data_IF_585191654013
#
_entry.id   IF_585191654013
#
_cell.length_a   1.000
_cell.length_b   1.000
_cell.length_c   1.000
_cell.angle_alpha   90.00
_cell.angle_beta   90.00
_cell.angle_gamma   90.00
#
_symmetry.space_group_name_H-M   'P 1'
#
loop_
_entity.id
_entity.type
_entity.pdbx_description
1 polymer ?
#
# COMPACT_ATOMS: atom_id res chain seq x y z
N UNK A 1 -5.00 -32.13 -53.25
CA UNK A 1 -3.71 -31.01 -52.85
C UNK A 1 -3.91 -29.89 -54.06
N UNK A 2 -4.09 -28.52 -53.11
CA UNK A 2 -4.40 -27.80 -53.57
C UNK A 2 -3.12 -26.42 -52.78
N UNK A 3 -2.37 -25.72 -53.59
CA UNK A 3 -1.39 -24.86 -52.74
C UNK A 3 -2.30 -23.43 -52.12
N UNK A 4 -2.51 -22.97 -51.05
CA UNK A 4 -2.86 -22.10 -50.35
C UNK A 4 -1.94 -20.42 -50.54
N UNK A 5 -2.09 -19.64 -51.49
CA UNK A 5 -1.25 -18.74 -51.37
C UNK A 5 -1.01 -18.04 -50.40
N UNK A 6 -0.05 -17.73 -49.49
CA UNK A 6 0.44 -16.86 -48.40
C UNK A 6 0.77 -15.39 -48.90
N UNK A 7 -0.46 -14.43 -48.48
CA UNK A 7 0.04 -13.33 -48.73
C UNK A 7 1.11 -12.42 -47.71
N UNK A 8 1.89 -11.64 -48.32
CA UNK A 8 2.70 -10.28 -47.55
C UNK A 8 1.52 -9.62 -46.84
N UNK A 9 1.94 -8.81 -46.12
CA UNK A 9 1.85 -7.56 -45.20
C UNK A 9 1.47 -7.34 -43.85
N UNK A 10 1.96 -5.90 -43.26
CA UNK A 10 3.21 -5.38 -43.14
C UNK A 10 3.86 -4.98 -41.82
N UNK A 11 5.04 -4.19 -42.13
CA UNK A 11 5.49 -3.55 -40.90
C UNK A 11 4.37 -2.53 -40.49
N UNK A 12 4.85 -2.44 -39.11
CA UNK A 12 3.88 -1.86 -38.27
C UNK A 12 4.91 -0.36 -37.86
N UNK A 13 4.43 1.01 -38.01
CA UNK A 13 5.26 1.88 -37.77
C UNK A 13 5.59 2.16 -35.65
N UNK A 14 6.76 2.61 -35.96
CA UNK A 14 7.42 2.49 -34.37
C UNK A 14 7.10 4.32 -33.93
N UNK A 15 6.03 4.09 -33.27
CA UNK A 15 6.05 5.77 -32.48
C UNK A 15 6.62 6.43 -31.32
N UNK A 16 7.60 6.63 -31.50
CA UNK A 16 8.26 6.91 -30.69
C UNK A 16 8.05 8.80 -30.48
N UNK A 17 7.94 9.01 -29.28
CA UNK A 17 8.24 10.48 -28.71
C UNK A 17 6.89 11.49 -28.80
N UNK A 18 6.36 11.33 -27.30
CA UNK A 18 6.41 12.65 -26.85
C UNK A 18 6.14 12.50 -25.52
N UNK A 19 6.44 12.42 -24.11
CA UNK A 19 6.17 12.57 -23.04
C UNK A 19 7.55 13.76 -21.98
N UNK A 20 7.52 14.97 -22.19
CA UNK A 20 8.32 15.92 -21.69
C UNK A 20 7.27 16.98 -21.42
N UNK A 21 6.44 16.96 -20.35
CA UNK A 21 6.45 18.83 -19.61
C UNK A 21 5.30 18.55 -18.72
N UNK A 22 4.86 18.13 -18.29
CA UNK A 22 4.49 17.48 -16.51
C UNK A 22 4.87 17.43 -15.34
N UNK A 23 6.34 17.31 -15.38
CA UNK A 23 6.93 16.68 -14.15
C UNK A 23 7.56 17.98 -13.44
N UNK A 24 7.56 19.03 -13.82
CA UNK A 24 8.50 20.37 -13.52
C UNK A 24 7.55 21.34 -12.82
N UNK A 25 6.51 21.08 -12.51
CA UNK A 25 5.58 21.79 -11.37
C UNK A 25 6.16 21.53 -9.92
N UNK A 26 6.46 20.63 -9.66
CA UNK A 26 6.48 20.04 -8.00
C UNK A 26 7.40 20.75 -7.42
N UNK A 27 8.57 21.21 -8.29
CA UNK A 27 9.93 21.57 -7.72
C UNK A 27 10.18 23.84 -7.61
N UNK A 28 8.54 24.08 -7.48
CA UNK A 28 9.30 25.64 -7.60
C UNK A 28 7.64 26.35 -6.71
N UNK A 29 7.61 25.51 -5.34
CA UNK A 29 7.80 26.55 -4.15
C UNK A 29 9.25 27.02 -3.36
N UNK A 30 9.89 27.70 -4.17
CA UNK A 30 11.22 28.09 -3.10
C UNK A 30 10.66 29.45 -2.22
N UNK A 31 10.45 28.38 -0.73
CA UNK A 31 11.00 29.32 0.21
C UNK A 31 12.49 28.79 1.03
N UNK A 32 12.92 30.18 1.15
CA UNK A 32 14.28 29.55 1.47
C UNK A 32 14.94 28.78 2.96
N UNK A 33 15.18 27.45 2.85
CA UNK A 33 16.04 27.01 3.38
C UNK A 33 15.71 26.97 5.00
N UNK A 34 14.53 26.27 5.30
CA UNK A 34 14.98 25.78 6.78
C UNK A 34 15.16 24.77 6.09
N UNK A 35 16.27 24.26 6.67
CA UNK A 35 17.16 22.40 6.77
C UNK A 35 15.82 21.19 6.48
N UNK A 36 15.15 20.97 5.61
CA UNK A 36 14.03 20.18 5.41
C UNK A 36 14.84 18.52 6.20
N UNK A 37 15.31 18.73 7.61
CA UNK A 37 14.92 17.45 7.88
C UNK A 37 14.05 16.55 7.06
N UNK A 38 14.58 14.70 6.71
CA UNK A 38 13.18 14.01 6.48
C UNK A 38 12.13 14.03 7.41
N UNK A 39 11.02 13.79 6.86
CA UNK A 39 9.80 13.68 8.50
C UNK A 39 10.40 12.51 8.82
N UNK A 40 10.72 11.34 8.52
CA UNK A 40 10.75 10.07 8.88
C UNK A 40 12.60 9.95 8.72
N UNK A 41 12.86 8.84 10.19
CA UNK A 41 14.10 8.78 10.41
C UNK A 41 15.24 7.79 9.13
N UNK A 42 16.31 8.17 8.90
CA UNK A 42 17.01 7.64 7.50
C UNK A 42 16.64 6.37 6.87
N UNK A 43 16.51 5.41 7.69
CA UNK A 43 16.60 4.35 7.16
C UNK A 43 14.97 3.97 6.61
N UNK A 44 13.66 4.38 7.82
CA UNK A 44 12.40 4.18 7.07
C UNK A 44 12.37 5.40 5.96
N UNK A 45 12.99 6.47 5.54
CA UNK A 45 13.10 7.70 4.73
C UNK A 45 13.56 6.59 3.68
N UNK A 46 14.31 5.79 3.33
CA UNK A 46 15.11 5.39 2.23
C UNK A 46 13.92 4.15 2.19
N UNK A 47 13.39 3.29 2.74
CA UNK A 47 12.45 2.71 2.33
C UNK A 47 10.94 3.11 1.82
N UNK A 48 10.62 4.26 2.18
CA UNK A 48 9.52 5.05 1.49
C UNK A 48 9.84 5.83 0.46
N UNK A 49 10.83 6.14 0.26
CA UNK A 49 11.90 6.68 -1.04
C UNK A 49 11.88 5.44 -2.28
N UNK A 50 12.15 4.04 -1.98
CA UNK A 50 12.17 2.70 -2.36
C UNK A 50 10.69 2.81 -3.10
N UNK A 51 9.45 2.45 -2.08
CA UNK A 51 8.44 2.48 -2.45
C UNK A 51 7.71 3.41 -3.42
N UNK A 52 7.81 4.94 -3.72
CA UNK A 52 7.30 5.46 -4.53
C UNK A 52 7.84 5.91 -5.87
N UNK A 53 9.31 4.74 -5.77
CA UNK A 53 9.84 4.90 -6.91
C UNK A 53 9.65 3.45 -7.33
N UNK A 54 9.06 2.56 -7.18
CA UNK A 54 9.20 1.18 -7.36
C UNK A 54 7.79 0.53 -7.18
N UNK A 55 6.54 0.59 -6.06
CA UNK A 55 5.77 -0.18 -6.01
C UNK A 55 4.69 0.04 -7.09
N UNK A 56 3.98 -1.08 -6.66
CA UNK A 56 3.00 -1.94 -8.08
C UNK A 56 1.78 -2.41 -6.85
N UNK A 57 1.15 -1.22 -6.39
CA UNK A 57 -0.08 -1.81 -5.98
C UNK A 57 -1.04 -2.44 -5.87
N UNK A 58 -1.54 -2.35 -7.02
CA UNK A 58 -2.87 -2.73 -7.64
C UNK A 58 -2.23 -4.12 -8.31
N UNK A 59 -2.66 -5.18 -7.99
CA UNK A 59 -3.14 -6.52 -8.72
C UNK A 59 -1.97 -7.00 -9.07
N UNK A 60 -0.50 -7.19 -8.57
CA UNK A 60 0.21 -7.36 -9.04
C UNK A 60 0.59 -9.12 -9.36
N UNK A 61 -0.41 -9.66 -8.30
CA UNK A 61 -0.75 -11.15 -9.23
C UNK A 61 0.30 -11.88 -8.02
N UNK A 62 0.94 -11.38 -6.74
CA UNK A 62 1.19 -12.09 -6.23
C UNK A 62 0.59 -12.73 -5.31
N UNK A 63 0.48 -14.55 -5.45
CA UNK A 63 -0.11 -15.67 -4.58
C UNK A 63 0.30 -15.24 -3.12
N UNK A 64 -0.14 -15.14 -2.32
CA UNK A 64 -0.03 -15.33 -0.56
C UNK A 64 0.48 -17.06 -0.49
N UNK A 65 1.38 -16.88 -0.03
CA UNK A 65 1.89 -18.64 0.48
C UNK A 65 0.88 -19.30 2.33
N UNK A 66 0.76 -17.99 2.93
CA UNK A 66 0.07 -18.01 4.17
C UNK A 66 1.39 -18.83 5.18
N UNK A 67 2.37 -18.90 5.01
CA UNK A 67 3.38 -19.75 5.69
C UNK A 67 3.83 -19.03 7.15
N UNK A 68 4.21 -19.72 8.55
CA UNK A 68 5.16 -18.79 9.64
C UNK A 68 6.29 -17.70 8.61
N UNK A 69 6.70 -16.81 9.72
CA UNK A 69 7.64 -15.47 8.91
C UNK A 69 8.65 -15.71 8.63
N UNK A 70 9.26 -16.81 9.61
CA UNK A 70 11.02 -17.56 9.22
C UNK A 70 11.13 -18.58 8.42
N UNK A 71 9.67 -19.02 7.98
CA UNK A 71 9.73 -20.28 7.13
C UNK A 71 9.44 -19.32 5.34
N UNK A 72 8.92 -18.36 5.54
CA UNK A 72 8.94 -17.13 4.18
C UNK A 72 10.16 -16.75 3.30
N UNK A 73 10.32 -17.75 1.83
CA UNK A 73 10.93 -17.35 0.95
C UNK A 73 10.84 -16.50 0.20
N UNK A 74 9.46 -15.93 0.07
CA UNK A 74 9.05 -14.31 -0.91
C UNK A 74 10.52 -13.44 -1.25
N UNK A 75 11.24 -13.16 -1.85
CA UNK A 75 12.37 -11.94 -2.49
C UNK A 75 11.50 -10.59 -1.77
N UNK A 76 12.70 -10.12 -0.67
CA UNK A 76 12.13 -8.95 -0.29
C UNK A 76 13.22 -7.99 -0.92
N UNK A 77 13.16 -7.02 -1.09
CA UNK A 77 14.23 -5.45 -1.49
C UNK A 77 15.02 -5.46 -0.70
N UNK A 78 16.04 -5.19 -0.43
CA UNK A 78 17.18 -4.99 0.09
C UNK A 78 17.07 -4.28 1.46
N UNK A 79 16.34 -2.52 1.53
CA UNK A 79 16.26 -2.29 2.44
C UNK A 79 15.32 -2.23 2.79
N UNK A 80 14.64 -2.80 2.85
CA UNK A 80 13.65 -3.45 3.81
C UNK A 80 14.19 -5.16 4.47
N UNK A 81 15.40 -5.63 4.38
CA UNK A 81 15.60 -6.82 5.28
C UNK A 81 16.03 -6.53 6.16
N UNK A 82 15.75 -7.53 7.27
CA UNK A 82 15.90 -7.04 9.30
C UNK A 82 14.89 -6.14 9.31
N UNK A 83 13.69 -5.39 8.72
CA UNK A 83 12.76 -4.30 9.06
C UNK A 83 11.79 -5.52 9.76
N UNK A 84 11.78 -4.95 11.21
CA UNK A 84 10.56 -4.93 12.34
C UNK A 84 9.72 -4.08 12.78
N UNK A 85 9.16 -4.44 13.51
CA UNK A 85 8.53 -3.53 14.54
C UNK A 85 9.43 -2.67 15.69
N UNK A 86 10.24 -3.74 16.27
CA UNK A 86 11.54 -3.28 17.12
C UNK A 86 12.70 -2.63 16.17
N UNK A 87 12.30 -2.46 15.19
CA UNK A 87 13.21 -1.58 14.34
C UNK A 87 12.60 -0.29 14.09
N UNK A 88 12.10 -0.22 13.57
CA UNK A 88 10.97 0.85 13.56
C UNK A 88 11.40 1.43 15.04
N UNK A 89 10.52 1.33 16.04
CA UNK A 89 10.46 1.65 17.20
C UNK A 89 11.76 2.08 17.97
N UNK A 90 13.18 1.03 17.73
CA UNK A 90 14.33 2.17 17.69
C UNK A 90 14.68 3.50 16.89
N UNK A 91 14.41 3.21 15.25
CA UNK A 91 14.49 4.28 14.63
C UNK A 91 14.00 5.77 15.61
N UNK A 92 12.69 5.69 15.25
CA UNK A 92 11.85 6.77 16.03
C UNK A 92 12.35 7.21 17.15
N UNK A 93 12.61 6.42 18.22
CA UNK A 93 13.56 6.41 19.76
C UNK A 93 14.42 7.53 19.38
N UNK A 94 15.67 6.90 18.70
CA UNK A 94 16.92 6.43 18.67
C UNK A 94 17.22 6.09 19.87
N UNK A 95 16.63 5.36 20.57
CA UNK A 95 16.91 4.21 21.82
C UNK A 95 17.58 3.05 21.14
N UNK A 96 18.84 2.91 21.09
CA UNK A 96 18.96 1.17 21.42
C UNK A 96 18.96 0.39 22.56
N UNK A 97 17.75 0.38 22.90
CA UNK A 97 17.54 -0.70 24.06
C UNK A 97 18.13 -2.11 23.71
N UNK A 98 18.25 -2.86 24.50
CA UNK A 98 18.41 -3.94 24.50
C UNK A 98 17.32 -5.15 24.24
N UNK A 99 17.20 -5.60 22.78
CA UNK A 99 16.65 -5.92 22.66
C UNK A 99 15.45 -7.23 23.41
N UNK A 100 16.51 -8.06 24.92
CA UNK A 100 15.49 -8.70 25.32
C UNK A 100 14.51 -8.08 26.29
N UNK A 101 14.21 -6.53 26.76
CA UNK A 101 13.32 -6.24 27.26
C UNK A 101 12.03 -6.00 26.35
N UNK A 102 10.79 -6.98 26.30
CA UNK A 102 9.32 -7.32 25.84
C UNK A 102 8.99 -5.68 26.48
N UNK A 103 8.78 -5.50 27.54
CA UNK A 103 8.53 -4.15 28.28
C UNK A 103 8.72 -2.70 27.51
N UNK A 104 9.72 -2.56 26.96
CA UNK A 104 10.14 -1.14 26.57
C UNK A 104 9.60 -0.39 25.95
N UNK A 105 8.68 -0.49 25.35
CA UNK A 105 7.45 0.19 24.63
C UNK A 105 5.69 -0.03 25.08
N UNK A 106 5.14 0.86 25.15
CA UNK A 106 3.84 1.00 25.06
C UNK A 106 3.14 -0.09 24.64
N UNK A 107 2.01 -0.98 24.76
CA UNK A 107 1.25 -1.97 23.55
C UNK A 107 0.78 -1.36 22.60
N UNK A 108 0.24 0.00 22.42
CA UNK A 108 -0.15 0.89 21.65
C UNK A 108 0.86 1.11 20.48
N UNK A 109 2.02 1.56 20.72
CA UNK A 109 3.21 1.56 19.97
C UNK A 109 3.37 0.74 19.31
N UNK A 110 3.81 -0.47 19.65
CA UNK A 110 4.29 -1.80 18.97
C UNK A 110 2.77 -1.95 18.09
N UNK A 111 1.39 -1.75 18.09
CA UNK A 111 0.62 -2.28 16.91
C UNK A 111 0.71 -1.43 15.94
N UNK A 112 1.37 -0.04 16.40
CA UNK A 112 1.25 1.24 14.88
C UNK A 112 2.48 1.05 14.87
N UNK A 113 3.98 0.30 15.34
CA UNK A 113 4.96 -0.43 14.27
C UNK A 113 5.11 -1.47 13.49
N UNK A 114 3.68 -2.37 14.23
CA UNK A 114 3.63 -3.93 13.56
C UNK A 114 2.81 -3.29 12.00
N UNK A 115 1.66 -2.36 12.01
CA UNK A 115 1.17 -1.95 11.13
C UNK A 115 2.22 -1.15 9.88
N UNK A 116 3.21 -0.18 10.35
CA UNK A 116 3.85 0.25 9.91
C UNK A 116 4.99 -0.16 9.00
N UNK A 117 5.16 -1.45 9.37
CA UNK A 117 6.39 -2.74 8.79
C UNK A 117 5.26 -3.30 7.71
N UNK A 118 3.71 -3.73 8.23
CA UNK A 118 3.70 -4.06 7.12
C UNK A 118 3.09 -3.10 6.18
N UNK A 119 2.87 -1.65 6.21
CA UNK A 119 2.94 -1.02 4.85
C UNK A 119 3.83 -1.12 3.84
N UNK A 120 5.08 -0.98 4.92
CA UNK A 120 6.31 -1.12 3.81
C UNK A 120 5.92 -2.42 2.92
N UNK A 121 6.17 -3.46 3.55
CA UNK A 121 6.05 -4.88 2.95
C UNK A 121 5.19 -4.84 2.08
N UNK A 122 3.97 -4.25 2.44
CA UNK A 122 3.17 -3.90 0.81
C UNK A 122 3.51 -3.24 0.08
N UNK A 123 4.38 -2.03 0.20
CA UNK A 123 4.54 -1.65 -0.87
C UNK A 123 6.28 -2.26 -1.43
N UNK A 124 6.51 -2.77 -0.79
CA UNK A 124 7.72 -3.57 -1.26
C UNK A 124 7.41 -4.50 -2.01
N UNK A 125 6.38 -5.10 -1.86
CA UNK A 125 5.86 -7.03 -2.70
C UNK A 125 6.03 -8.08 -1.40
N UNK A 126 6.21 -7.74 -0.20
CA UNK A 126 6.13 -8.55 0.68
C UNK A 126 4.60 -8.77 1.28
N UNK A 127 3.52 -9.29 0.13
CA UNK A 127 2.58 -9.90 0.92
C UNK A 127 2.66 -10.42 2.08
N UNK A 128 3.31 -11.35 2.26
CA UNK A 128 3.04 -12.55 3.39
C UNK A 128 3.35 -11.96 4.77
N UNK A 129 5.05 -11.27 4.33
CA UNK A 129 5.07 -10.62 5.50
C UNK A 129 4.23 -9.80 5.99
N UNK A 130 3.33 -8.66 5.12
CA UNK A 130 3.04 -7.74 5.97
C UNK A 130 1.48 -8.39 6.48
N UNK A 131 0.86 -9.58 6.02
CA UNK A 131 -0.02 -9.93 6.20
C UNK A 131 -0.11 -10.72 7.34
N UNK A 132 1.13 -11.51 7.71
CA UNK A 132 1.65 -12.21 9.29
C UNK A 132 1.68 -11.06 10.51
N UNK A 133 2.09 -9.77 10.25
CA UNK A 133 2.13 -8.39 11.09
C UNK A 133 0.98 -7.74 11.52
N UNK A 134 -0.22 -7.89 10.32
CA UNK A 134 -1.55 -7.30 10.22
C UNK A 134 -2.29 -7.95 11.09
N UNK A 135 -2.52 -9.59 10.60
CA UNK A 135 -3.53 -10.47 10.99
C UNK A 135 -3.94 -10.75 12.65
N UNK A 136 -2.88 -10.61 13.43
CA UNK A 136 -3.26 -10.22 14.90
C UNK A 136 -3.99 -9.36 15.64
N UNK A 137 -3.91 -8.70 14.97
CA UNK A 137 -4.23 -6.99 14.83
C UNK A 137 -5.74 -6.43 14.44
N UNK A 138 -5.92 -7.48 13.87
CA UNK A 138 -7.50 -7.43 13.08
C UNK A 138 -8.18 -8.19 12.87
N UNK A 139 -7.75 -9.63 13.08
CA UNK A 139 -8.47 -10.85 13.10
C UNK A 139 -8.91 -11.13 14.54
N UNK A 140 -10.22 -11.93 14.65
CA UNK A 140 -10.52 -12.50 15.90
C UNK A 140 -9.38 -13.77 16.96
N UNK A 141 -9.38 -14.79 15.29
CA UNK A 141 -8.60 -15.58 16.11
C UNK A 141 -7.11 -16.03 15.76
N UNK A 142 -6.85 -16.93 16.78
CA UNK A 142 -5.58 -17.29 16.14
C UNK A 142 -4.93 -17.60 14.58
N UNK A 143 -3.98 -17.93 14.46
CA UNK A 143 -3.71 -18.51 12.77
C UNK A 143 -2.23 -19.25 13.52
N UNK A 144 -2.33 -20.35 12.29
CA UNK A 144 -1.11 -21.40 12.09
C UNK A 144 0.05 -20.52 12.03
N UNK A 145 -0.07 -18.99 10.74
CA UNK A 145 0.78 -18.37 10.52
C UNK A 145 1.28 -17.11 11.11
N UNK A 146 0.35 -16.32 11.57
CA UNK A 146 0.50 -15.05 12.46
C UNK A 146 0.93 -15.45 14.19
N UNK A 147 0.22 -16.37 14.31
CA UNK A 147 0.07 -16.71 15.90
C UNK A 147 -1.35 -16.04 16.41
N UNK A 148 -1.39 -16.15 18.07
CA UNK A 148 -2.48 -15.27 18.89
C UNK A 148 -2.93 -13.69 17.87
N UNK A 149 -4.55 -13.53 18.25
CA UNK A 149 -4.85 -12.31 18.03
C UNK A 149 -4.71 -12.15 19.30
N UNK A 150 -4.67 -10.36 19.10
CA UNK A 150 -4.64 -9.06 20.33
C UNK A 150 -5.82 -8.20 20.34
N UNK A 151 -6.80 -8.91 21.04
CA UNK A 151 -8.26 -8.00 21.34
C UNK A 151 -8.23 -7.07 21.86
N UNK A 152 -8.90 -6.15 20.93
CA UNK A 152 -8.67 -4.36 21.62
C UNK A 152 -7.19 -3.82 21.23
N UNK A 153 -6.71 -4.09 20.29
CA UNK A 153 -5.33 -3.40 19.83
C UNK A 153 -5.90 -2.46 19.55
N UNK A 154 -4.89 -1.50 19.71
CA UNK A 154 -5.12 0.49 19.52
C UNK A 154 -4.88 0.24 17.87
N UNK A 155 -4.11 -0.28 17.05
CA UNK A 155 -4.21 -0.21 15.44
C UNK A 155 -5.51 -1.38 15.05
N UNK A 156 -6.32 -1.46 16.00
CA UNK A 156 -6.98 -2.40 14.71
C UNK A 156 -7.49 -2.06 13.73
N UNK A 157 -8.00 -0.53 13.47
CA UNK A 157 -8.70 -0.38 12.30
C UNK A 157 -7.71 -0.10 10.95
N UNK A 158 -6.65 -0.05 11.62
CA UNK A 158 -5.47 0.63 10.81
C UNK A 158 -4.77 -0.89 10.09
N UNK A 159 -4.68 -1.94 10.98
CA UNK A 159 -4.31 -3.18 10.51
C UNK A 159 -5.48 -3.80 9.52
N UNK A 160 -6.57 -3.39 10.22
CA UNK A 160 -7.81 -3.88 8.58
C UNK A 160 -7.43 -3.22 7.52
N UNK A 161 -7.65 -1.88 7.55
CA UNK A 161 -7.09 -0.91 6.41
C UNK A 161 -5.92 -1.85 5.24
N UNK A 162 -5.06 -2.04 6.14
CA UNK A 162 -3.71 -2.53 5.43
C UNK A 162 -4.01 -4.19 4.72
N UNK A 163 -4.70 -4.72 6.11
CA UNK A 163 -5.32 -5.96 5.56
C UNK A 163 -5.80 -6.05 3.58
N UNK A 164 -6.92 -5.06 3.62
CA UNK A 164 -7.15 -4.34 2.51
C UNK A 164 -6.49 -4.16 1.13
N UNK A 165 -5.63 -3.27 1.83
CA UNK A 165 -4.20 -3.16 0.55
C UNK A 165 -3.44 -4.64 -0.08
N UNK A 166 -3.36 -5.25 0.81
CA UNK A 166 -2.45 -6.54 0.95
C UNK A 166 -3.07 -7.53 -0.27
N UNK A 167 -4.83 -7.54 0.18
CA UNK A 167 -5.71 -8.45 -0.93
C UNK A 167 -6.05 -7.96 -1.88
N UNK A 168 -5.84 -6.49 -2.00
CA UNK A 168 -5.80 -5.73 -3.29
C UNK A 168 -4.56 -5.55 -4.24
N UNK A 169 -3.59 -6.10 -3.25
CA UNK A 169 -2.06 -5.91 -4.01
C UNK A 169 -2.28 -7.76 -4.77
N UNK A 170 -2.37 -8.75 -4.20
CA UNK A 170 -3.03 -10.08 -4.45
C UNK A 170 -3.86 -9.88 -5.76
N UNK A 171 -4.55 -9.05 -5.70
CA UNK A 171 -5.64 -9.12 -7.07
C UNK A 171 -6.47 -9.93 -7.50
N UNK A 172 -6.24 -10.76 -8.38
CA UNK A 172 -6.96 -12.00 -8.78
C UNK A 172 -6.52 -13.18 -8.46
N UNK A 173 -5.48 -13.44 -7.81
CA UNK A 173 -5.26 -14.92 -7.01
C UNK A 173 -6.52 -14.95 -5.86
N UNK A 174 -6.61 -16.25 -6.19
CA UNK A 174 -7.70 -16.97 -4.72
C UNK A 174 -6.57 -17.34 -3.99
N UNK A 175 -7.30 -16.48 -2.48
CA UNK A 175 -6.39 -16.95 -1.32
C UNK A 175 -7.61 -17.71 -0.84
N UNK A 176 -7.33 -17.10 1.09
CA UNK A 176 -8.36 -17.72 2.35
C UNK A 176 -9.96 -17.79 1.81
N UNK A 177 -9.96 -16.86 1.35
CA UNK A 177 -11.68 -16.33 1.29
C UNK A 177 -12.36 -16.07 -0.41
N UNK A 178 -11.54 -16.48 -1.27
CA UNK A 178 -11.69 -15.82 -2.47
C UNK A 178 -10.51 -14.74 -2.99
N UNK A 179 -11.09 -14.22 -4.34
CA UNK A 179 -10.35 -13.50 -5.02
C UNK A 179 -9.67 -12.12 -3.57
N UNK A 180 -8.68 -11.64 -4.72
CA UNK A 180 -7.28 -10.66 -3.37
C UNK A 180 -8.35 -9.33 -3.61
N UNK A 181 -9.06 -9.73 -4.82
CA UNK A 181 -10.60 -8.20 -4.99
C UNK A 181 -11.64 -8.29 -3.79
N UNK A 182 -12.24 -9.15 -3.82
CA UNK A 182 -13.35 -10.00 -3.06
C UNK A 182 -12.79 -9.42 -1.59
N UNK A 183 -11.69 -10.26 -0.98
CA UNK A 183 -10.94 -9.67 -0.06
C UNK A 183 -11.16 -8.69 0.43
N UNK A 184 -10.11 -7.76 -0.53
CA UNK A 184 -10.35 -6.28 -0.07
C UNK A 184 -10.92 -5.98 0.56
N UNK A 185 -12.31 -5.72 -0.31
CA UNK A 185 -13.90 -5.29 0.47
C UNK A 185 -14.13 -5.20 1.31
N UNK A 186 -14.11 -6.48 1.85
CA UNK A 186 -14.07 -7.07 2.94
C UNK A 186 -13.32 -5.99 4.35
N UNK A 187 -12.40 -6.32 3.76
CA UNK A 187 -11.41 -5.66 4.74
C UNK A 187 -11.75 -3.93 5.01
N UNK A 188 -11.52 -3.70 3.56
CA UNK A 188 -12.24 -2.12 3.57
C UNK A 188 -13.53 -1.85 4.60
N UNK A 189 -13.94 -2.65 4.70
CA UNK A 189 -15.22 -2.32 5.09
C UNK A 189 -14.77 -2.59 6.74
N UNK A 190 -14.48 -4.06 7.19
CA UNK A 190 -14.12 -3.81 8.73
C UNK A 190 -13.17 -2.57 9.14
N UNK A 191 -12.23 -2.24 8.25
CA UNK A 191 -11.66 -0.89 8.19
C UNK A 191 -12.39 0.33 8.65
N UNK A 192 -13.82 0.75 8.19
CA UNK A 192 -14.54 1.63 8.31
C UNK A 192 -13.75 2.97 7.22
N UNK A 193 -13.25 2.40 5.97
CA UNK A 193 -12.77 3.01 5.04
C UNK A 193 -12.92 4.06 4.82
N UNK A 194 -14.32 4.18 4.42
CA UNK A 194 -15.11 5.46 3.80
C UNK A 194 -14.82 7.11 4.94
N UNK A 195 -15.06 6.60 5.80
CA UNK A 195 -14.88 7.08 7.25
C UNK A 195 -13.49 7.22 8.16
N UNK A 196 -12.39 6.89 7.34
CA UNK A 196 -10.93 6.56 7.83
C UNK A 196 -10.15 8.38 8.06
N UNK A 197 -9.54 8.68 8.94
CA UNK A 197 -9.12 9.95 8.73
C UNK A 197 -8.21 10.38 7.48
N UNK A 198 -7.83 9.58 6.57
CA UNK A 198 -6.92 9.47 5.08
C UNK A 198 -8.38 10.02 4.54
N UNK A 199 -9.29 9.30 4.46
CA UNK A 199 -10.74 9.50 3.53
C UNK A 199 -10.63 10.75 2.60
N UNK A 200 -11.15 11.81 3.71
CA UNK A 200 -11.15 12.82 2.86
C UNK A 200 -9.79 13.61 1.86
N UNK A 201 -8.57 13.38 2.40
CA UNK A 201 -7.24 14.11 2.13
C UNK A 201 -6.78 12.97 0.66
N UNK A 202 -7.74 11.31 0.47
CA UNK A 202 -7.37 10.96 -0.31
C UNK A 202 -8.38 11.05 -1.74
N UNK A 203 -9.22 11.22 -1.17
CA UNK A 203 -10.74 12.05 -2.25
C UNK A 203 -10.02 12.90 -2.90
N UNK A 204 -9.56 14.27 -2.44
CA UNK A 204 -8.47 15.07 -2.80
C UNK A 204 -7.51 14.69 -3.87
N UNK A 205 -6.33 13.95 -3.30
CA UNK A 205 -5.55 14.08 -4.42
C UNK A 205 -5.82 13.06 -5.28
N UNK A 206 -7.20 12.23 -5.13
CA UNK A 206 -7.38 11.19 -6.66
C UNK A 206 -8.06 12.02 -7.44
N UNK A 207 -9.22 13.59 -6.93
CA UNK A 207 -9.69 14.17 -8.17
C UNK A 207 -8.48 15.27 -8.50
N UNK A 208 -7.71 15.51 -7.99
CA UNK A 208 -6.10 16.14 -8.53
C UNK A 208 -5.82 15.23 -9.73
N UNK A 209 -5.30 13.74 -9.81
CA UNK A 209 -5.00 12.70 -10.48
C UNK A 209 -5.76 12.84 -11.64
N UNK A 210 -7.33 12.81 -11.25
CA UNK A 210 -8.04 12.72 -12.54
C UNK A 210 -8.54 14.21 -13.55
N UNK A 211 -8.05 15.26 -12.78
CA UNK A 211 -7.96 16.50 -13.26
C UNK A 211 -7.83 16.65 -14.73
N UNK A 212 -8.77 17.48 -15.70
CA UNK A 212 -8.19 16.93 -17.35
C UNK A 212 -8.58 16.05 -17.71
N UNK A 213 -9.32 15.08 -17.28
CA UNK A 213 -9.31 13.79 -18.35
C UNK A 213 -10.88 13.22 -18.06
N UNK A 214 -11.63 13.30 -18.83
CA UNK A 214 -13.32 13.33 -18.65
C UNK A 214 -13.78 12.63 -18.03
N UNK A 215 -12.98 11.16 -18.40
CA UNK A 215 -13.76 9.71 -18.07
C UNK A 215 -12.80 9.41 -16.54
N UNK A 216 -12.12 9.82 -16.05
CA UNK A 216 -11.22 9.72 -14.66
C UNK A 216 -12.28 10.66 -13.92
N UNK A 217 -12.53 11.85 -14.50
CA UNK A 217 -13.06 12.89 -13.71
C UNK A 217 -14.95 12.26 -13.26
N UNK A 218 -15.15 11.69 -14.48
CA UNK A 218 -16.32 11.12 -13.96
C UNK A 218 -16.77 9.99 -13.22
N UNK A 219 -15.39 9.31 -13.33
CA UNK A 219 -15.32 7.85 -12.15
C UNK A 219 -15.24 8.48 -10.96
N UNK A 220 -14.62 9.23 -10.87
CA UNK A 220 -13.67 10.10 -9.35
C UNK A 220 -14.98 10.67 -8.74
N UNK A 221 -16.28 11.46 -9.20
CA UNK A 221 -17.28 12.52 -8.73
C UNK A 221 -18.27 11.42 -8.86
N UNK A 222 -18.38 9.62 -9.49
CA UNK A 222 -19.10 8.78 -8.65
C UNK A 222 -18.95 8.52 -7.06
N UNK A 223 -17.20 8.95 -6.60
CA UNK A 223 -17.22 8.78 -5.64
C UNK A 223 -18.23 9.03 -4.22
N UNK A 224 -18.77 10.31 -4.55
CA UNK A 224 -19.41 10.97 -3.71
C UNK A 224 -18.53 12.14 -2.98
N UNK A 225 -18.80 12.03 -1.94
CA UNK A 225 -18.12 13.00 -0.72
C UNK A 225 -16.33 13.01 -0.07
N UNK A 226 -16.66 11.51 0.27
CA UNK A 226 -15.75 10.57 0.61
C UNK A 226 -14.98 9.69 -0.17
N UNK A 227 -13.55 8.86 0.21
CA UNK A 227 -13.44 7.76 -0.80
C UNK A 227 -14.35 6.95 -0.67
N UNK A 228 -14.75 6.25 -1.77
CA UNK A 228 -15.30 4.66 -1.87
C UNK A 228 -14.54 3.73 -2.24
N UNK A 229 -13.83 3.13 -1.31
CA UNK A 229 -13.18 2.01 -1.69
C UNK A 229 -13.39 0.73 -2.44
N UNK A 230 -15.02 0.45 -2.74
CA UNK A 230 -15.63 -0.53 -3.63
C UNK A 230 -15.65 -0.20 -4.86
N UNK A 231 -16.32 1.01 -5.13
CA UNK A 231 -15.81 1.70 -6.32
C UNK A 231 -14.49 1.42 -6.97
N UNK A 232 -13.86 2.01 -5.75
CA UNK A 232 -11.96 1.97 -6.18
C UNK A 232 -11.44 0.28 -6.81
N UNK A 233 -11.84 -0.58 -5.50
CA UNK A 233 -11.26 -2.04 -5.98
C UNK A 233 -11.91 -2.63 -7.65
N UNK A 234 -13.75 -2.03 -7.96
CA UNK A 234 -13.58 -2.55 -8.86
C UNK A 234 -13.24 -2.36 -9.58
N UNK A 235 -13.01 -0.35 -10.26
CA UNK A 235 -11.69 0.12 -10.89
C UNK A 235 -10.69 -0.39 -11.33
N UNK A 236 -9.77 -1.00 -10.36
CA UNK A 236 -8.78 -1.70 -10.17
C UNK A 236 -9.14 -2.87 -11.18
N UNK A 237 -9.94 -3.92 -10.65
CA UNK A 237 -10.16 -5.32 -11.26
C UNK A 237 -10.55 -5.10 -12.77
N UNK A 238 -11.80 -4.05 -12.90
CA UNK A 238 -12.34 -4.10 -14.57
C UNK A 238 -10.87 -3.76 -15.24
N UNK A 239 -9.60 -2.69 -14.87
CA UNK A 239 -9.11 -1.88 -15.53
C UNK A 239 -7.47 -3.48 -15.80
N UNK A 240 -7.70 -4.11 -14.92
CA UNK A 240 -6.34 -5.57 -15.23
C UNK A 240 -7.35 -6.29 -16.07
N UNK A 241 -8.69 -6.63 -15.92
CA UNK A 241 -9.46 -7.38 -16.95
C UNK A 241 -9.47 -6.89 -18.58
N UNK A 242 -9.51 -5.46 -18.93
CA UNK A 242 -10.04 -5.25 -20.04
C UNK A 242 -8.46 -4.16 -20.86
N UNK A 243 -7.60 -4.84 -19.75
CA UNK A 243 -6.33 -3.94 -20.21
C UNK A 243 -6.22 -2.55 -20.53
N UNK A 244 -7.35 -1.94 -19.69
CA UNK A 244 -7.63 -0.23 -19.91
C UNK A 244 -6.30 0.62 -19.25
N UNK A 245 -5.17 0.82 -20.30
CA UNK A 245 -4.14 1.23 -19.42
C UNK A 245 -4.16 2.70 -18.73
N UNK A 246 -5.17 3.47 -19.17
CA UNK A 246 -5.65 4.74 -18.51
C UNK A 246 -5.51 4.35 -16.92
N UNK A 247 -7.11 3.53 -17.38
CA UNK A 247 -7.56 3.69 -15.50
C UNK A 247 -6.57 2.85 -14.81
N UNK A 248 -6.01 1.86 -15.25
CA UNK A 248 -5.00 1.23 -14.59
C UNK A 248 -4.00 2.21 -13.77
N UNK A 249 -3.42 3.23 -15.10
CA UNK A 249 -2.09 4.10 -14.57
C UNK A 249 -3.12 4.87 -13.32
N UNK A 250 -3.99 5.51 -13.40
CA UNK A 250 -4.61 5.89 -12.69
C UNK A 250 -4.74 5.15 -11.17
N UNK A 251 -5.20 4.00 -11.48
CA UNK A 251 -5.88 3.23 -9.81
C UNK A 251 -4.12 3.16 -9.42
N UNK A 252 -2.96 2.65 -10.34
CA UNK A 252 -1.77 2.77 -9.72
C UNK A 252 -1.48 4.10 -8.73
N UNK A 253 -1.46 5.38 -9.66
CA UNK A 253 -1.25 6.19 -8.85
C UNK A 253 -2.21 6.70 -7.70
N UNK A 254 -3.55 6.82 -7.72
CA UNK A 254 -4.32 6.55 -6.41
C UNK A 254 -3.77 6.02 -5.25
N UNK A 255 -3.38 4.59 -5.46
CA UNK A 255 -3.17 3.27 -4.50
C UNK A 255 -1.67 3.73 -3.76
N UNK A 256 -0.99 4.37 -4.47
CA UNK A 256 0.62 5.35 -4.03
C UNK A 256 0.12 6.39 -3.14
N UNK A 257 -1.02 7.48 -3.32
CA UNK A 257 -1.42 8.67 -2.96
C UNK A 257 -2.27 8.00 -1.24
N UNK A 258 -2.96 6.99 -1.03
CA UNK A 258 -3.57 6.12 -0.66
C UNK A 258 -2.53 5.52 0.31
N UNK A 259 -1.30 4.62 0.30
CA UNK A 259 0.01 4.17 0.99
C UNK A 259 0.23 5.07 1.82
N UNK A 260 0.69 6.43 1.05
CA UNK A 260 1.03 7.09 1.49
C UNK A 260 0.56 8.38 2.79
N UNK A 261 -0.58 8.24 2.21
CA UNK A 261 -1.31 8.77 3.30
C UNK A 261 -1.35 8.17 4.59
N UNK A 262 -1.76 6.95 4.82
CA UNK A 262 -2.02 5.62 5.72
C UNK A 262 -0.56 5.40 6.19
N UNK A 263 0.50 5.68 5.49
CA UNK A 263 1.74 5.36 6.74
C UNK A 263 1.86 6.48 7.27
N UNK A 264 1.91 7.70 6.73
CA UNK A 264 1.64 9.58 7.21
C UNK A 264 0.89 9.32 8.65
N UNK A 265 -0.15 8.67 8.41
CA UNK A 265 -0.86 8.68 9.59
C UNK A 265 -0.66 7.73 10.86
N UNK A 266 -0.53 6.40 10.50
CA UNK A 266 0.20 5.40 10.92
C UNK A 266 1.23 6.07 12.22
N UNK A 267 2.34 6.43 11.18
CA UNK A 267 3.61 7.04 11.77
C UNK A 267 3.48 8.39 13.06
N UNK A 268 2.44 9.29 12.25
CA UNK A 268 1.84 10.24 13.74
C UNK A 268 1.32 9.79 14.76
N UNK A 269 0.50 8.48 14.90
CA UNK A 269 0.08 7.59 15.64
C UNK A 269 1.06 7.04 16.67
N UNK A 270 1.93 6.85 15.86
CA UNK A 270 3.16 6.05 16.55
C UNK A 270 3.93 7.05 17.48
N UNK A 271 4.14 8.06 17.16
CA UNK A 271 5.20 9.17 17.60
C UNK A 271 3.87 9.64 18.78
N UNK A 272 2.87 9.96 18.69
CA UNK A 272 2.00 10.20 19.90
C UNK A 272 1.80 9.25 20.78
N UNK A 273 1.52 7.98 20.66
CA UNK A 273 1.32 6.82 21.61
C UNK A 273 3.17 6.83 22.42
N UNK A 274 3.72 7.30 21.76
CA UNK A 274 5.35 7.03 22.59
C UNK A 274 5.86 8.12 23.20
N UNK A 275 5.38 9.07 23.26
CA UNK A 275 5.24 10.83 24.13
C UNK A 275 4.29 10.90 25.26
N UNK A 276 2.91 9.94 25.28
CA UNK A 276 2.48 9.69 26.80
C UNK A 276 2.79 8.97 27.56
#
# INVERSE_FOLDING_TARGET
MKPFHRSQNAAMPRLQASLSTAQQHRTSASSKKAGNTPPYPPRLQAVVDYIQNHADLVGNGLPMYYEVSSELQTPIPAVMQGLTSDVILQEVTGKQQAINTVQAFPAPARHFADVLAALMFVGGGGLDYAHNLVTPLSWGSRTNYAGPSVPGSAAAREAAYVHALIHRAEGFCDGEFGSGFSNANYWYTAAAAATHPISQPLLLDIKFLAKGKPRLEALVNSYGEYFAPSKFVTSCSQALTTKDLEILSFCKNAAKSEWHLLFRHCYTRLVDELNM
#
